data_IF_562291036135
#
_entry.id   IF_562291036135
#
_cell.length_a   1.000
_cell.length_b   1.000
_cell.length_c   1.000
_cell.angle_alpha   90.00
_cell.angle_beta   90.00
_cell.angle_gamma   90.00
#
_symmetry.space_group_name_H-M   'P 1'
#
loop_
_entity.id
_entity.type
_entity.pdbx_description
1 polymer ?
#
# COMPACT_ATOMS: atom_id res chain seq x y z
N UNK A 1 12.82 -22.43 17.52
CA UNK A 1 11.97 -21.52 17.35
C UNK A 1 10.87 -22.49 16.37
N UNK A 2 9.53 -22.62 16.77
CA UNK A 2 8.80 -24.05 16.22
C UNK A 2 8.36 -23.22 14.80
N UNK A 3 7.79 -24.34 13.64
CA UNK A 3 7.53 -24.16 12.49
C UNK A 3 6.15 -23.24 12.73
N UNK A 4 5.28 -23.96 13.27
CA UNK A 4 3.97 -22.56 13.45
C UNK A 4 3.99 -21.59 14.24
N UNK A 5 5.27 -21.07 14.62
CA UNK A 5 5.78 -19.70 15.31
C UNK A 5 6.36 -19.31 14.23
N UNK A 6 7.13 -19.69 13.21
CA UNK A 6 7.83 -18.75 11.49
C UNK A 6 6.38 -18.73 10.63
N UNK A 7 5.01 -19.78 10.80
CA UNK A 7 3.96 -19.31 9.69
C UNK A 7 3.43 -18.66 10.15
N UNK A 8 3.26 -18.23 11.97
CA UNK A 8 1.78 -17.10 12.05
C UNK A 8 2.64 -15.86 11.98
N UNK A 9 4.36 -15.59 11.99
CA UNK A 9 4.96 -14.62 12.07
C UNK A 9 4.62 -14.00 10.62
N UNK A 10 5.02 -15.11 9.58
CA UNK A 10 4.76 -15.07 8.02
C UNK A 10 4.01 -14.02 7.79
N UNK A 11 2.37 -15.03 8.21
CA UNK A 11 1.27 -14.40 8.28
C UNK A 11 0.46 -13.01 8.56
N UNK A 12 1.55 -12.71 9.59
CA UNK A 12 0.44 -11.09 10.38
C UNK A 12 1.51 -10.73 9.47
N UNK A 13 2.86 -10.47 9.21
CA UNK A 13 3.19 -9.90 8.14
C UNK A 13 2.78 -9.33 6.70
N UNK A 14 2.77 -10.49 6.26
CA UNK A 14 1.94 -10.74 5.02
C UNK A 14 0.35 -9.71 5.00
N UNK A 15 -0.47 -9.78 6.04
CA UNK A 15 -1.66 -9.35 6.27
C UNK A 15 -1.36 -7.63 6.75
N UNK A 16 -0.21 -7.44 7.36
CA UNK A 16 0.53 -6.32 7.59
C UNK A 16 0.12 -5.30 6.68
N UNK A 17 1.08 -5.90 5.66
CA UNK A 17 1.50 -5.32 4.71
C UNK A 17 1.26 -6.09 3.06
N UNK A 18 -0.16 -5.71 2.72
CA UNK A 18 -0.68 -6.30 1.17
C UNK A 18 -0.05 -5.81 0.48
N UNK A 19 0.88 -4.92 0.40
CA UNK A 19 1.13 -4.34 -1.11
C UNK A 19 2.73 -3.86 -0.52
N UNK A 20 3.59 -3.94 -1.66
CA UNK A 20 4.81 -4.02 -1.59
C UNK A 20 5.33 -2.58 -2.81
N UNK A 21 6.30 -1.73 -1.94
CA UNK A 21 7.12 -0.88 -2.80
C UNK A 21 8.26 -0.95 -3.47
N UNK A 22 8.18 -1.31 -4.76
CA UNK A 22 10.18 -1.15 -5.16
C UNK A 22 10.53 0.02 -5.91
N UNK A 23 11.21 0.41 -5.52
CA UNK A 23 12.06 1.51 -6.23
C UNK A 23 14.05 0.59 -6.93
N UNK A 24 13.17 0.81 -8.16
CA UNK A 24 14.70 0.45 -8.89
C UNK A 24 15.17 1.55 -9.73
N UNK A 25 16.72 1.89 -8.85
CA UNK A 25 17.83 2.91 -9.29
C UNK A 25 18.51 2.56 -10.59
N UNK A 26 18.84 3.47 -11.39
CA UNK A 26 19.24 3.40 -12.73
C UNK A 26 20.92 4.47 -12.19
N UNK A 27 21.44 3.69 -13.29
CA UNK A 27 22.88 4.10 -13.46
C UNK A 27 22.95 5.90 -13.77
N UNK A 28 21.89 6.27 -14.54
CA UNK A 28 21.85 7.18 -14.29
C UNK A 28 20.80 8.19 -13.68
N UNK A 29 20.74 7.93 -12.67
CA UNK A 29 20.40 8.31 -11.10
C UNK A 29 18.58 8.25 -11.13
N UNK A 30 17.68 8.15 -12.08
CA UNK A 30 16.34 7.80 -12.38
C UNK A 30 15.80 6.92 -11.64
N UNK A 31 14.73 6.77 -10.75
CA UNK A 31 13.68 5.77 -10.26
C UNK A 31 12.46 5.14 -10.91
N UNK A 32 12.91 4.17 -11.22
CA UNK A 32 11.09 3.46 -11.13
C UNK A 32 11.11 3.00 -9.83
N UNK A 33 9.34 3.68 -9.98
CA UNK A 33 8.85 2.92 -8.62
C UNK A 33 7.23 2.25 -9.11
N UNK A 34 7.56 1.00 -8.47
CA UNK A 34 6.11 -0.37 -9.20
C UNK A 34 5.38 -0.43 -7.40
N UNK A 35 4.65 -0.78 -7.34
CA UNK A 35 3.68 -1.49 -6.73
C UNK A 35 3.70 -3.14 -7.27
N UNK A 36 3.81 -3.93 -6.39
CA UNK A 36 3.55 -5.27 -6.03
C UNK A 36 2.72 -5.52 -4.82
N UNK A 37 2.97 -7.22 -4.77
CA UNK A 37 2.32 -8.17 -3.70
C UNK A 37 2.94 -8.81 -3.38
N UNK A 38 3.62 -9.20 -2.24
CA UNK A 38 4.46 -9.98 -1.57
C UNK A 38 4.89 -11.43 -2.05
N UNK A 39 3.55 -11.96 -3.08
CA UNK A 39 3.98 -13.38 -3.18
C UNK A 39 4.44 -13.16 -4.54
N UNK A 40 4.14 -12.30 -5.29
CA UNK A 40 4.84 -12.06 -6.66
C UNK A 40 6.74 -12.57 -6.68
N UNK A 41 7.10 -12.51 -7.82
CA UNK A 41 8.61 -12.71 -8.09
C UNK A 41 9.01 -12.20 -8.55
N UNK A 42 10.58 -12.78 -7.92
CA UNK A 42 11.84 -11.44 -8.78
C UNK A 42 11.44 -11.44 -10.61
N UNK A 43 11.12 -12.71 -10.95
CA UNK A 43 10.76 -12.28 -12.57
C UNK A 43 9.76 -11.41 -12.77
N UNK A 44 8.52 -11.09 -11.80
CA UNK A 44 7.26 -10.03 -12.27
C UNK A 44 8.29 -9.09 -12.32
N UNK A 45 9.11 -8.69 -11.46
CA UNK A 45 10.26 -7.39 -11.35
C UNK A 45 11.28 -7.34 -12.24
N UNK A 46 11.60 -8.13 -13.24
CA UNK A 46 12.56 -8.13 -13.69
C UNK A 46 11.33 -8.07 -15.32
N UNK A 47 10.49 -8.07 -15.22
CA UNK A 47 9.22 -8.20 -16.69
C UNK A 47 8.59 -6.35 -16.08
N UNK A 48 8.69 -5.73 -15.27
CA UNK A 48 8.36 -4.67 -14.72
C UNK A 48 9.50 -3.84 -15.40
N UNK A 49 10.42 -4.18 -15.20
CA UNK A 49 11.34 -3.04 -15.88
C UNK A 49 12.17 -3.47 -16.77
N UNK A 50 11.74 -4.10 -17.50
CA UNK A 50 11.85 -4.39 -19.29
C UNK A 50 10.64 -3.78 -19.84
N UNK A 51 9.51 -4.02 -19.59
CA UNK A 51 8.63 -3.42 -20.42
C UNK A 51 8.33 -1.36 -19.62
N UNK A 52 9.33 -1.12 -19.10
CA UNK A 52 9.82 0.25 -19.20
C UNK A 52 11.13 0.74 -19.36
N UNK A 53 11.58 -0.30 -20.26
CA UNK A 53 13.19 -0.40 -20.86
C UNK A 53 13.02 0.72 -22.37
N UNK A 54 13.74 1.70 -22.61
CA UNK A 54 14.08 2.04 -23.96
C UNK A 54 14.58 0.83 -24.92
N UNK A 55 15.08 0.02 -24.71
CA UNK A 55 15.37 -1.24 -25.22
C UNK A 55 15.21 -2.14 -24.65
N UNK A 56 13.79 -3.49 -25.24
CA UNK A 56 13.56 -4.23 -24.12
C UNK A 56 14.12 -5.54 -24.36
N UNK A 57 15.25 -5.89 -25.19
CA UNK A 57 16.13 -6.39 -25.45
C UNK A 57 17.09 -6.54 -24.69
N UNK A 58 17.50 -5.82 -24.08
CA UNK A 58 18.89 -4.76 -23.33
C UNK A 58 18.86 -6.31 -22.49
N UNK A 59 20.18 -6.80 -22.09
CA UNK A 59 20.77 -7.35 -20.81
C UNK A 59 20.75 -6.78 -19.92
N UNK A 60 20.14 -7.04 -18.55
CA UNK A 60 20.72 -6.24 -17.22
C UNK A 60 20.25 -7.21 -16.11
N UNK A 61 20.86 -7.08 -14.92
CA UNK A 61 20.62 -7.28 -13.91
C UNK A 61 20.19 -6.53 -12.86
N UNK A 62 19.44 -7.47 -11.91
CA UNK A 62 18.98 -6.48 -10.63
C UNK A 62 19.96 -7.50 -9.20
N UNK A 63 20.52 -5.71 -8.30
CA UNK A 63 21.07 -6.35 -7.41
C UNK A 63 20.63 -5.09 -6.03
N UNK A 64 20.66 -5.27 -4.81
CA UNK A 64 20.40 -4.92 -3.66
C UNK A 64 21.95 -4.31 -3.42
N UNK A 65 22.24 -3.43 -1.96
CA UNK A 65 23.51 -3.20 -1.46
C UNK A 65 23.24 -2.77 -0.14
N UNK A 66 24.00 -2.62 0.90
CA UNK A 66 25.29 -3.65 1.69
C UNK A 66 24.92 -5.11 1.94
N UNK A 67 25.48 -6.14 2.08
CA UNK A 67 26.53 -6.41 0.71
C UNK A 67 25.45 -6.66 -0.84
N UNK A 68 26.70 -6.60 -1.91
CA UNK A 68 26.08 -6.53 -3.24
C UNK A 68 25.34 -8.32 -3.74
N UNK A 69 24.32 -8.39 -3.60
CA UNK A 69 23.63 -9.44 -3.76
C UNK A 69 23.08 -9.44 -4.86
N UNK A 70 22.64 -10.22 -5.89
CA UNK A 70 22.43 -10.12 -7.50
C UNK A 70 20.81 -11.08 -7.30
N UNK A 71 19.98 -10.54 -7.79
CA UNK A 71 18.82 -11.55 -7.36
C UNK A 71 18.80 -12.15 -8.53
N UNK A 72 19.21 -13.14 -8.47
CA UNK A 72 19.54 -14.28 -9.57
C UNK A 72 18.27 -15.19 -9.95
N UNK A 73 17.63 -15.74 -8.48
CA UNK A 73 16.62 -16.82 -8.71
C UNK A 73 15.27 -15.86 -9.43
N UNK A 74 14.67 -15.97 -10.01
CA UNK A 74 13.51 -15.71 -10.68
C UNK A 74 12.36 -16.41 -10.11
N UNK A 75 12.31 -17.62 -9.18
CA UNK A 75 11.07 -18.17 -8.74
C UNK A 75 11.01 -17.48 -7.60
N UNK A 76 12.29 -16.93 -6.80
CA UNK A 76 12.14 -16.11 -5.39
C UNK A 76 10.97 -15.67 -5.47
N UNK A 77 9.99 -15.27 -4.14
CA UNK A 77 9.34 -14.32 -3.61
C UNK A 77 9.58 -12.89 -3.59
N UNK A 78 9.07 -11.66 -3.92
CA UNK A 78 9.68 -10.65 -2.98
C UNK A 78 9.74 -10.61 -1.46
N UNK A 79 9.17 -11.65 -0.75
CA UNK A 79 9.06 -11.74 0.68
C UNK A 79 10.24 -12.47 1.00
N UNK A 80 10.65 -13.29 0.12
CA UNK A 80 11.91 -14.65 0.08
C UNK A 80 13.31 -14.01 -0.29
N UNK A 81 12.73 -12.68 -1.36
CA UNK A 81 13.99 -12.03 -1.21
C UNK A 81 14.77 -10.70 -0.64
N UNK A 82 13.76 -10.45 0.56
CA UNK A 82 14.25 -9.21 1.37
C UNK A 82 13.90 -8.17 0.62
N UNK A 83 13.35 -8.09 -0.33
CA UNK A 83 12.56 -7.09 -0.60
C UNK A 83 10.90 -6.63 -0.26
N UNK A 84 10.63 -6.86 0.33
CA UNK A 84 9.49 -6.77 1.42
C UNK A 84 9.64 -5.97 2.77
N UNK A 85 8.70 -5.08 2.99
CA UNK A 85 7.38 -4.09 2.23
C UNK A 85 7.90 -3.46 1.75
N UNK A 86 9.45 -3.07 1.46
CA UNK A 86 9.90 -2.53 -0.04
C UNK A 86 11.06 -2.05 0.40
N UNK A 87 11.65 -2.01 -0.73
CA UNK A 87 13.13 -2.14 -1.21
C UNK A 87 13.55 -1.48 -2.23
N UNK A 88 15.08 -0.69 -1.87
CA UNK A 88 15.51 0.11 -3.37
C UNK A 88 16.35 -1.10 -3.86
N UNK A 89 15.72 -1.50 -4.90
CA UNK A 89 17.00 -2.12 -5.87
C UNK A 89 17.91 -1.52 -7.05
N UNK A 90 18.73 -2.29 -7.39
CA UNK A 90 19.49 -0.88 -8.21
C UNK A 90 19.45 -1.91 -9.61
N UNK A 91 19.66 -1.03 -10.91
CA UNK A 91 19.93 -1.78 -12.11
C UNK A 91 21.20 -1.96 -12.17
N UNK A 92 22.01 -2.95 -12.96
CA UNK A 92 22.87 -2.70 -13.45
C UNK A 92 23.08 -3.35 -15.15
N UNK A 93 23.86 -2.90 -16.19
CA UNK A 93 23.91 -3.90 -17.43
C UNK A 93 25.19 -3.27 -17.91
N UNK A 94 25.76 -4.23 -18.78
CA UNK A 94 27.29 -4.43 -19.41
C UNK A 94 27.41 -3.13 -20.10
N UNK A 95 26.28 -2.96 -20.76
CA UNK A 95 26.19 -1.78 -21.98
C UNK A 95 25.76 -1.06 -21.36
N UNK A 96 26.66 0.38 -21.67
CA UNK A 96 26.23 1.53 -21.43
C UNK A 96 25.45 2.63 -22.80
N UNK A 97 24.55 2.94 -22.20
CA UNK A 97 23.28 3.89 -22.93
C UNK A 97 23.45 5.17 -22.19
N UNK A 98 23.01 6.25 -22.72
CA UNK A 98 22.73 7.21 -22.28
C UNK A 98 21.36 7.28 -21.63
N UNK A 99 20.64 6.54 -22.05
CA UNK A 99 18.87 6.48 -21.33
C UNK A 99 18.67 4.82 -21.74
N UNK A 100 18.56 4.76 -20.28
CA UNK A 100 18.35 3.56 -20.02
C UNK A 100 16.49 3.10 -19.70
N UNK A 101 15.88 4.26 -19.29
CA UNK A 101 14.26 4.72 -19.41
C UNK A 101 13.49 4.53 -20.95
N UNK A 102 12.42 4.40 -21.03
CA UNK A 102 11.59 4.93 -22.34
C UNK A 102 11.68 6.48 -22.17
N UNK A 103 11.84 7.13 -23.12
CA UNK A 103 11.92 8.40 -23.42
C UNK A 103 10.66 9.04 -23.11
N UNK A 104 9.57 8.91 -22.85
CA UNK A 104 8.32 9.26 -22.54
C UNK A 104 7.86 9.10 -21.45
N UNK A 105 8.47 8.44 -20.43
CA UNK A 105 8.72 8.38 -18.95
C UNK A 105 9.57 9.82 -18.36
N UNK A 106 10.61 9.98 -19.17
CA UNK A 106 11.52 11.17 -18.65
C UNK A 106 11.17 12.46 -19.17
N UNK A 107 10.17 12.42 -19.91
CA UNK A 107 9.84 13.45 -20.16
C UNK A 107 8.83 14.44 -19.17
N UNK A 108 7.79 13.52 -18.09
CA UNK A 108 7.39 14.15 -16.65
C UNK A 108 7.93 13.30 -15.61
N UNK A 109 8.90 13.62 -15.50
CA UNK A 109 9.47 13.10 -14.32
C UNK A 109 8.97 13.74 -13.14
N UNK A 110 8.28 12.83 -11.77
CA UNK A 110 7.78 13.49 -10.59
C UNK A 110 9.36 13.34 -9.17
N UNK A 111 8.85 14.37 -8.80
CA UNK A 111 9.22 14.47 -7.31
C UNK A 111 9.50 13.74 -6.52
N UNK A 112 10.51 13.51 -5.77
CA UNK A 112 10.54 12.37 -4.69
C UNK A 112 9.79 12.41 -3.66
N UNK A 113 9.46 13.21 -3.32
CA UNK A 113 7.95 14.18 -2.42
C UNK A 113 7.00 13.52 -3.00
N UNK A 114 6.53 13.78 -4.37
CA UNK A 114 5.50 13.07 -4.87
C UNK A 114 5.19 11.61 -4.89
N UNK A 115 6.34 11.22 -5.34
CA UNK A 115 6.64 9.88 -5.45
C UNK A 115 6.08 9.03 -4.16
N UNK A 116 6.63 9.85 -2.69
CA UNK A 116 6.22 9.19 -1.42
C UNK A 116 5.01 9.55 -1.29
N UNK A 117 4.42 10.44 -1.74
CA UNK A 117 3.15 10.74 -1.46
C UNK A 117 1.74 9.75 -2.21
N UNK A 118 2.40 8.82 -3.17
CA UNK A 118 1.75 8.37 -3.81
C UNK A 118 1.94 6.57 -3.04
N UNK A 119 2.92 6.06 -2.45
CA UNK A 119 2.85 5.69 -2.24
C UNK A 119 1.52 5.63 -0.27
N UNK A 120 1.81 6.69 0.36
CA UNK A 120 0.95 6.96 1.02
C UNK A 120 -0.57 6.71 0.75
N UNK A 121 -0.59 7.45 -0.24
CA UNK A 121 -1.94 7.21 -1.05
C UNK A 121 -2.38 6.22 -0.71
N UNK A 122 -1.93 5.52 -1.72
CA UNK A 122 -1.99 3.37 -2.08
C UNK A 122 -2.14 2.88 -0.92
N UNK A 123 -1.55 3.19 -0.03
CA UNK A 123 -1.53 2.04 1.25
C UNK A 123 -2.89 2.82 2.04
N UNK A 124 -3.85 3.91 2.29
CA UNK A 124 -4.61 4.22 3.29
C UNK A 124 -5.96 3.61 2.69
N UNK A 125 -5.62 3.45 0.69
CA UNK A 125 -6.78 2.78 0.39
C UNK A 125 -7.15 1.70 0.11
N UNK A 126 -5.58 0.97 0.97
CA UNK A 126 -6.23 -0.75 1.33
C UNK A 126 -6.57 -1.05 2.51
N UNK A 127 -7.06 0.17 3.08
CA UNK A 127 -7.84 0.11 4.56
C UNK A 127 -8.88 -0.05 4.76
N UNK A 128 -9.44 0.46 3.70
CA UNK A 128 -11.05 0.55 3.30
C UNK A 128 -11.67 -0.91 2.72
N UNK A 129 -12.56 -1.67 3.50
CA UNK A 129 -13.03 -2.27 2.72
C UNK A 129 -13.53 -2.07 1.32
N UNK A 130 -13.32 -2.60 0.32
CA UNK A 130 -13.65 -2.48 -1.30
C UNK A 130 -14.99 -2.83 -1.06
N UNK A 131 -16.23 -1.73 -0.65
CA UNK A 131 -17.66 -1.97 -1.31
C UNK A 131 -17.84 -1.85 -2.74
N UNK A 132 -18.12 -3.44 -3.04
CA UNK A 132 -18.12 -3.60 -4.58
C UNK A 132 -20.08 -2.84 -4.77
N UNK A 133 -19.99 -2.16 -5.06
CA UNK A 133 -20.96 -1.26 -5.98
C UNK A 133 -21.02 -1.72 -6.96
N UNK A 134 -20.61 -2.75 -7.51
CA UNK A 134 -21.13 -3.26 -9.11
C UNK A 134 -22.66 -2.50 -9.08
N UNK A 135 -23.24 -1.65 -9.72
CA UNK A 135 -24.23 -1.65 -9.97
C UNK A 135 -24.87 -2.22 -11.32
N UNK A 136 -24.86 -3.61 -11.38
CA UNK A 136 -26.12 -4.05 -12.25
C UNK A 136 -27.56 -3.42 -11.41
N UNK A 137 -27.94 -2.67 -12.20
CA UNK A 137 -29.35 -1.69 -12.25
C UNK A 137 -30.12 -2.54 -13.14
N UNK A 138 -30.75 -4.03 -12.91
CA UNK A 138 -31.69 -4.49 -13.31
C UNK A 138 -33.03 -3.59 -13.75
N UNK A 139 -33.57 -3.32 -14.99
CA UNK A 139 -34.60 -2.50 -14.94
C UNK A 139 -35.75 -3.14 -14.43
N UNK A 140 -36.72 -2.46 -13.25
CA UNK A 140 -37.91 -3.22 -13.46
C UNK A 140 -38.92 -2.44 -13.95
N UNK A 141 -40.31 -2.64 -14.41
CA UNK A 141 -41.08 -1.88 -15.30
C UNK A 141 -42.15 -0.75 -14.42
N UNK A 142 -43.06 0.39 -14.59
CA UNK A 142 -43.32 1.35 -14.59
C UNK A 142 -44.53 1.49 -13.74
N UNK A 143 -44.80 2.71 -12.58
CA UNK A 143 -46.20 2.34 -11.70
C UNK A 143 -47.16 2.88 -12.14
N UNK A 144 -48.62 2.47 -11.81
CA UNK A 144 -49.93 2.64 -11.84
C UNK A 144 -50.23 3.31 -10.38
N UNK A 145 -50.93 4.89 -10.46
CA UNK A 145 -51.22 5.06 -9.16
C UNK A 145 -52.24 4.61 -8.51
N UNK A 146 -53.00 5.65 -7.30
CA UNK A 146 -54.33 5.84 -7.02
C UNK A 146 -54.41 5.48 -5.61
N UNK A 147 -53.98 6.81 -4.29
CA UNK A 147 -54.86 7.50 -4.15
C UNK A 147 -55.95 7.18 -2.70
N UNK A 148 -55.65 7.75 -1.51
CA UNK A 148 -56.34 8.03 -0.12
C UNK A 148 -56.92 6.86 0.47
N UNK A 149 -56.83 7.81 1.88
CA UNK A 149 -57.68 7.72 2.88
C UNK A 149 -57.66 6.51 4.05
N UNK A 150 -56.92 7.07 4.98
CA UNK A 150 -58.25 7.11 6.28
C UNK A 150 -57.86 6.08 7.49
N UNK A 151 -58.17 5.98 9.17
CA UNK A 151 -58.13 5.24 10.00
C UNK A 151 -57.07 4.92 10.64
N UNK A 152 -56.70 5.51 11.76
CA UNK A 152 -57.56 5.56 13.02
C UNK A 152 -57.02 3.62 13.67
N UNK A 153 -56.82 3.15 14.62
CA UNK A 153 -56.44 3.52 16.18
C UNK A 153 -55.45 2.30 16.56
N UNK A 154 -55.12 2.94 18.03
CA UNK A 154 -54.66 2.50 19.13
C UNK A 154 -54.07 1.32 19.44
N UNK A 155 -52.75 0.65 19.85
CA UNK A 155 -52.39 1.23 21.71
C UNK A 155 -50.98 0.75 22.15
N UNK A 156 -50.10 1.96 22.84
CA UNK A 156 -50.03 1.96 24.10
C UNK A 156 -49.07 0.83 24.64
N UNK A 157 -48.14 1.51 25.06
CA UNK A 157 -47.82 1.12 26.71
C UNK A 157 -46.03 1.29 26.51
N UNK A 158 -45.52 2.12 26.89
CA UNK A 158 -44.34 2.24 27.63
C UNK A 158 -44.23 2.22 29.33
N UNK A 159 -42.99 1.43 29.65
CA UNK A 159 -42.21 3.00 30.48
C UNK A 159 -40.52 2.32 30.36
N UNK A 160 -39.90 2.94 30.04
CA UNK A 160 -38.50 3.58 30.55
C UNK A 160 -38.02 3.09 31.66
N UNK A 161 -36.39 2.87 31.40
CA UNK A 161 -35.69 3.35 32.11
C UNK A 161 -34.15 3.29 31.40
N UNK A 162 -33.54 4.98 32.01
CA UNK A 162 -32.34 5.04 31.58
C UNK A 162 -30.93 4.23 31.71
N UNK A 163 -29.81 4.10 31.30
CA UNK A 163 -28.63 4.97 32.20
C UNK A 163 -27.72 5.20 31.08
N UNK A 164 -27.14 5.89 31.81
CA UNK A 164 -26.24 7.17 30.58
C UNK A 164 -25.00 6.75 29.72
N UNK A 165 -24.15 7.31 28.95
CA UNK A 165 -22.82 7.36 28.41
C UNK A 165 -21.97 7.72 29.46
N UNK A 166 -20.73 6.88 29.21
CA UNK A 166 -19.44 7.00 29.37
C UNK A 166 -18.75 7.39 28.09
N UNK A 167 -17.84 8.86 27.89
CA UNK A 167 -16.75 9.40 27.18
C UNK A 167 -15.31 9.93 27.84
N UNK A 168 -14.44 9.88 27.55
CA UNK A 168 -12.93 9.53 28.45
C UNK A 168 -12.52 10.21 29.44
N UNK A 169 -11.49 9.66 29.97
CA UNK A 169 -10.99 10.62 31.38
C UNK A 169 -10.33 12.05 30.62
N UNK A 170 -10.27 12.86 31.03
CA UNK A 170 -9.74 14.29 30.77
C UNK A 170 -8.41 14.25 31.32
N UNK A 171 -7.08 14.80 30.58
CA UNK A 171 -5.81 14.85 30.93
C UNK A 171 -5.64 16.12 32.01
N UNK A 172 -5.05 16.40 32.82
CA UNK A 172 -4.54 17.43 33.51
C UNK A 172 -3.53 18.03 32.69
N UNK A 173 -3.44 19.44 32.24
CA UNK A 173 -2.89 20.44 31.89
C UNK A 173 -1.30 20.73 32.58
N UNK A 174 -0.89 19.59 33.33
CA UNK A 174 0.36 20.25 34.10
C UNK A 174 1.18 19.22 34.47
N UNK A 175 0.97 17.89 33.35
CA UNK A 175 2.64 17.25 33.52
C UNK A 175 2.50 16.99 32.35
N UNK A 176 4.32 17.76 32.14
CA UNK A 176 5.09 17.60 30.67
C UNK A 176 5.26 15.97 30.88
N UNK A 177 5.07 15.24 29.89
CA UNK A 177 5.72 13.89 29.68
C UNK A 177 7.12 13.63 29.95
N UNK A 178 6.91 12.35 30.61
CA UNK A 178 8.84 11.66 30.76
C UNK A 178 9.80 11.79 30.10
N UNK A 179 9.47 11.54 28.35
CA UNK A 179 9.90 11.62 27.43
C UNK A 179 10.41 13.21 26.80
N UNK A 180 9.84 14.24 27.62
CA UNK A 180 10.56 15.65 27.59
C UNK A 180 11.71 16.42 28.52
N UNK A 181 12.51 15.94 28.79
CA UNK A 181 13.48 16.47 29.14
C UNK A 181 13.79 17.61 29.02
N UNK A 182 13.84 19.06 29.41
CA UNK A 182 13.94 19.70 28.66
C UNK A 182 15.65 20.45 29.93
N UNK A 183 16.75 20.69 29.26
CA UNK A 183 17.95 21.22 29.82
C UNK A 183 17.21 22.54 30.45
N UNK A 184 17.69 22.36 31.93
CA UNK A 184 18.12 23.94 32.92
C UNK A 184 18.97 24.80 32.47
N UNK A 185 18.58 25.89 32.29
CA UNK A 185 19.12 27.24 32.12
C UNK A 185 19.89 27.46 33.48
N UNK A 186 20.89 27.86 33.16
CA UNK A 186 21.93 28.81 34.68
C UNK A 186 21.72 29.71 34.97
#
# INVERSE_FOLDING_TARGET
>A
MTKSLRESQIKEKMDRYPKVVLRVQFPDRYVLQGFFRPLETVDALRHFVRSHLEDPQLSFYLFITPPKTILDDPSATLFQADLFPGALVYFGSDVKTDFYMKRELLESPVSAVQANESIASCMLQSSAPSSSSGGFREPLPPPEPTVEASGSTQNEEDPLTQTQAAKPARSDPGKVPKWLKLPGKK
#
